data_IF_581802000113
#
_entry.id   IF_581802000113
#
_cell.length_a   1.000
_cell.length_b   1.000
_cell.length_c   1.000
_cell.angle_alpha   90.00
_cell.angle_beta   90.00
_cell.angle_gamma   90.00
#
_symmetry.space_group_name_H-M   'P 1'
#
loop_
_entity.id
_entity.type
_entity.pdbx_description
1 polymer ?
#
# COMPACT_ATOMS: atom_id res chain seq x y z
N UNK A 1 -15.48 -13.24 31.24
CA UNK A 1 -14.72 -12.91 30.28
C UNK A 1 -13.70 -13.49 29.29
N UNK A 2 -13.96 -13.47 28.13
CA UNK A 2 -13.54 -14.24 26.83
C UNK A 2 -12.32 -13.14 26.71
N UNK A 3 -11.23 -13.56 26.49
CA UNK A 3 -10.19 -13.22 25.72
C UNK A 3 -10.32 -13.52 24.17
N UNK A 4 -11.05 -12.11 23.73
CA UNK A 4 -10.63 -11.84 22.39
C UNK A 4 -9.35 -12.09 21.53
N UNK A 5 -8.98 -13.20 21.62
CA UNK A 5 -8.32 -13.47 20.28
C UNK A 5 -7.93 -12.49 19.60
N UNK A 6 -6.87 -12.11 19.03
CA UNK A 6 -6.67 -10.64 18.24
C UNK A 6 -6.13 -11.85 17.46
N UNK A 7 -6.83 -12.13 16.65
CA UNK A 7 -6.49 -13.50 15.38
C UNK A 7 -5.53 -12.05 14.25
N UNK A 8 -4.26 -11.90 14.50
CA UNK A 8 -3.76 -10.81 13.82
C UNK A 8 -3.48 -11.66 12.37
N UNK A 9 -4.08 -11.38 11.42
CA UNK A 9 -3.94 -11.86 9.93
C UNK A 9 -2.63 -10.98 9.65
N UNK A 10 -1.51 -11.62 10.23
CA UNK A 10 -0.20 -11.13 9.53
C UNK A 10 -0.76 -11.55 7.67
N UNK A 11 0.05 -10.77 6.81
CA UNK A 11 0.70 -9.42 7.76
C UNK A 11 0.23 -8.28 7.59
N UNK A 12 -1.19 -8.30 8.65
CA UNK A 12 -1.61 -6.71 8.84
C UNK A 12 -1.32 -5.58 9.48
N UNK A 13 -1.18 -4.50 9.76
CA UNK A 13 -1.08 -3.71 10.92
C UNK A 13 -2.15 -3.47 11.43
N UNK A 14 -2.44 -3.42 13.03
CA UNK A 14 -3.55 -3.09 12.80
C UNK A 14 -4.61 -2.26 12.31
N UNK A 15 -5.77 -2.57 12.66
CA UNK A 15 -6.55 -1.74 11.91
C UNK A 15 -8.73 -2.55 12.55
N UNK A 16 -9.48 -1.45 12.17
CA UNK A 16 -10.47 -1.78 12.64
C UNK A 16 -11.45 -0.76 13.80
N UNK A 17 -11.22 -1.02 15.21
CA UNK A 17 -11.59 -0.77 16.32
C UNK A 17 -10.52 1.03 16.69
N UNK A 18 -11.04 2.14 16.52
CA UNK A 18 -10.74 3.41 16.41
C UNK A 18 -10.39 3.88 14.98
N UNK A 19 -10.77 3.34 13.61
CA UNK A 19 -10.56 3.56 12.73
C UNK A 19 -11.49 4.74 12.29
N UNK A 20 -10.97 5.59 11.57
CA UNK A 20 -11.96 6.47 10.54
C UNK A 20 -12.54 5.07 9.18
N UNK A 21 -13.73 5.36 9.10
CA UNK A 21 -14.18 4.62 8.33
C UNK A 21 -14.82 5.63 6.62
N UNK A 22 -14.50 4.99 5.65
CA UNK A 22 -15.13 5.20 4.57
C UNK A 22 -16.22 5.69 4.10
N UNK A 23 -17.13 6.27 3.73
CA UNK A 23 -18.51 6.18 2.80
C UNK A 23 -18.37 4.87 2.24
N UNK A 24 -19.57 4.05 2.38
CA UNK A 24 -20.04 2.91 1.27
C UNK A 24 -20.25 3.55 -0.04
N UNK A 25 -19.87 2.95 -1.13
CA UNK A 25 -19.88 3.80 -2.12
C UNK A 25 -19.38 2.72 -3.69
N UNK A 26 -19.93 2.91 -4.40
CA UNK A 26 -19.10 2.26 -5.84
C UNK A 26 -17.56 3.00 -6.39
N UNK A 27 -17.77 4.45 -6.57
CA UNK A 27 -17.10 4.89 -6.74
C UNK A 27 -16.49 6.34 -5.86
N UNK A 28 -17.03 5.83 -4.73
CA UNK A 28 -16.25 6.49 -3.27
C UNK A 28 -14.80 6.95 -3.22
N UNK A 29 -14.57 7.95 -2.05
CA UNK A 29 -13.50 8.14 -1.90
C UNK A 29 -13.47 9.37 -0.17
N UNK A 30 -12.44 8.88 0.47
CA UNK A 30 -12.41 9.80 1.75
C UNK A 30 -12.74 11.47 1.20
N UNK A 31 -13.03 12.06 1.96
CA UNK A 31 -12.80 13.42 2.31
C UNK A 31 -11.18 13.54 2.49
N UNK A 32 -10.60 14.91 2.56
CA UNK A 32 -9.63 14.97 2.48
C UNK A 32 -9.02 14.98 3.84
N UNK A 33 -7.49 14.18 4.23
CA UNK A 33 -6.97 13.53 5.20
C UNK A 33 -5.89 14.11 5.51
N UNK A 34 -5.97 14.89 6.13
CA UNK A 34 -4.78 16.02 6.83
C UNK A 34 -3.70 15.19 7.49
N UNK A 35 -2.42 15.54 7.24
CA UNK A 35 -1.03 14.52 7.80
C UNK A 35 -0.46 14.60 8.69
N UNK A 36 -0.64 14.09 10.29
CA UNK A 36 0.14 14.69 11.30
C UNK A 36 1.42 14.85 11.29
N UNK A 37 2.30 14.33 10.31
CA UNK A 37 3.39 14.55 9.86
C UNK A 37 3.97 14.62 8.33
N UNK A 38 4.42 15.40 7.82
CA UNK A 38 4.68 15.15 6.58
C UNK A 38 5.01 13.84 5.79
N UNK A 39 4.54 13.29 4.61
CA UNK A 39 5.33 12.21 3.93
C UNK A 39 5.83 12.46 2.75
N UNK A 40 7.18 12.02 2.51
CA UNK A 40 7.85 12.11 1.30
C UNK A 40 7.68 10.95 0.27
N UNK A 41 7.26 11.76 -1.06
CA UNK A 41 7.14 10.68 -2.21
C UNK A 41 7.40 11.06 -3.48
N UNK A 42 9.00 10.02 -3.41
CA UNK A 42 9.85 10.92 -4.80
C UNK A 42 10.33 12.36 -4.33
N UNK A 43 11.03 12.69 -3.40
CA UNK A 43 11.17 14.10 -3.87
C UNK A 43 9.89 15.38 -2.87
N UNK A 44 8.69 14.98 -3.21
CA UNK A 44 7.64 15.78 -3.26
C UNK A 44 7.06 15.32 -1.86
N UNK A 45 6.94 17.06 -1.09
CA UNK A 45 6.40 16.43 0.56
C UNK A 45 4.80 16.44 0.28
N UNK A 46 4.38 16.04 1.41
CA UNK A 46 2.85 15.71 0.72
C UNK A 46 2.19 16.06 2.36
N UNK A 47 1.34 17.16 2.65
CA UNK A 47 0.76 17.62 4.08
C UNK A 47 -0.72 16.68 4.18
N UNK A 48 -0.96 15.94 3.01
CA UNK A 48 -2.83 15.69 2.65
C UNK A 48 -2.60 14.17 1.76
N UNK A 49 -3.37 13.44 2.12
CA UNK A 49 -3.77 12.11 1.06
C UNK A 49 -5.76 12.27 0.91
N UNK A 50 -5.64 11.03 0.19
CA UNK A 50 -7.08 10.46 -0.07
C UNK A 50 -7.11 8.91 0.06
N UNK A 51 -8.04 8.36 0.56
CA UNK A 51 -8.12 6.81 0.29
C UNK A 51 -9.56 6.60 -0.80
N UNK A 52 -9.17 6.11 -2.03
CA UNK A 52 -9.78 5.94 -3.00
C UNK A 52 -10.71 4.74 -2.34
N UNK A 53 -12.12 4.05 -2.52
CA UNK A 53 -12.76 2.81 -2.50
C UNK A 53 -12.15 2.17 -4.03
N UNK A 54 -11.73 2.22 -4.93
CA UNK A 54 -11.41 2.01 -5.88
C UNK A 54 -10.18 1.19 -5.34
N UNK A 55 -9.25 1.17 -4.30
CA UNK A 55 -7.93 0.46 -4.25
C UNK A 55 -6.64 1.67 -4.56
N UNK A 56 -7.31 2.37 -4.44
CA UNK A 56 -5.78 3.97 -4.40
C UNK A 56 -5.69 4.73 -3.59
N UNK A 57 -4.62 5.26 -3.78
CA UNK A 57 -4.51 6.54 -3.03
C UNK A 57 -3.94 7.84 -3.91
N UNK A 58 -4.46 9.05 -3.59
CA UNK A 58 -3.42 10.21 -4.26
C UNK A 58 -3.93 11.22 -3.36
N UNK A 59 -2.69 11.85 -3.53
CA UNK A 59 -2.34 13.11 -2.67
C UNK A 59 -2.80 14.91 -3.22
N UNK A 60 -3.30 14.94 -4.10
CA UNK A 60 -3.65 16.25 -4.95
C UNK A 60 -5.19 16.03 -5.14
N UNK A 61 -5.62 15.50 -4.38
CA UNK A 61 -7.09 15.63 -4.77
C UNK A 61 -7.75 14.11 -4.41
N UNK A 62 -9.43 13.89 -4.04
CA UNK A 62 -10.46 12.67 -4.47
C UNK A 62 -9.78 12.19 -6.24
N UNK A 63 -9.88 11.10 -6.16
CA UNK A 63 -10.06 10.73 -7.71
C UNK A 63 -10.96 9.42 -7.76
N UNK A 64 -12.15 9.58 -9.01
CA UNK A 64 -13.35 8.36 -8.90
C UNK A 64 -12.83 7.53 -9.86
N UNK A 65 -11.55 7.26 -10.00
CA UNK A 65 -11.25 6.29 -11.51
C UNK A 65 -11.44 4.68 -10.94
N UNK A 66 -12.05 4.27 -11.57
CA UNK A 66 -12.29 2.84 -11.42
C UNK A 66 -11.22 1.83 -12.21
N UNK A 67 -11.03 2.27 -12.88
CA UNK A 67 -10.78 1.80 -14.54
C UNK A 67 -8.85 1.95 -14.34
N UNK A 68 -8.12 0.65 -13.82
CA UNK A 68 -7.04 0.21 -13.88
C UNK A 68 -6.24 0.87 -15.02
N UNK A 69 -4.79 1.37 -15.30
CA UNK A 69 -4.30 1.13 -16.46
C UNK A 69 -2.49 0.70 -16.00
N UNK A 70 -1.36 0.54 -16.66
CA UNK A 70 -0.38 0.00 -16.76
C UNK A 70 0.80 1.30 -16.24
N UNK A 71 1.35 0.92 -15.28
CA UNK A 71 2.37 1.55 -14.68
C UNK A 71 3.99 1.12 -15.79
N UNK A 72 4.73 2.31 -16.32
CA UNK A 72 4.18 3.66 -16.19
C UNK A 72 3.36 4.45 -17.03
N UNK A 73 2.80 4.91 -16.56
CA UNK A 73 1.25 5.92 -17.48
C UNK A 73 1.84 6.70 -17.78
N UNK A 74 2.92 7.44 -17.55
CA UNK A 74 3.44 8.82 -17.94
C UNK A 74 2.37 10.07 -17.43
N UNK A 75 1.45 9.54 -16.39
CA UNK A 75 0.27 10.59 -16.13
C UNK A 75 0.89 11.74 -15.53
N UNK A 76 -0.54 13.00 -14.83
CA UNK A 76 -0.30 13.71 -14.21
C UNK A 76 -0.68 13.42 -13.06
N UNK A 77 -0.17 12.59 -11.84
CA UNK A 77 -0.61 12.60 -10.79
C UNK A 77 0.50 11.11 -9.82
N UNK A 78 0.82 11.48 -8.85
CA UNK A 78 1.23 10.67 -7.78
C UNK A 78 0.57 10.12 -6.86
N UNK A 79 0.07 8.23 -7.30
CA UNK A 79 -0.71 7.35 -7.09
C UNK A 79 0.31 6.29 -6.30
N UNK A 80 -0.42 5.63 -5.35
CA UNK A 80 0.13 4.44 -4.59
C UNK A 80 -1.15 3.70 -4.84
N UNK A 81 -0.84 2.32 -5.16
CA UNK A 81 -2.47 1.27 -5.90
C UNK A 81 -2.27 0.26 -5.37
N UNK A 82 -2.43 -0.12 -3.80
CA UNK A 82 -2.47 -1.35 -3.34
C UNK A 82 -3.01 -2.54 -3.94
N UNK A 83 -3.91 -2.16 -4.56
CA UNK A 83 -4.63 -2.93 -5.41
C UNK A 83 -5.96 -2.10 -6.30
N UNK A 84 -5.77 -1.34 -7.54
CA UNK A 84 -6.61 -0.28 -8.00
C UNK A 84 -7.56 -1.24 -8.93
N UNK A 85 -8.56 -1.84 -8.54
CA UNK A 85 -10.25 -2.30 -9.67
C UNK A 85 -10.97 -1.03 -9.16
N UNK A 86 -11.93 -1.63 -9.84
CA UNK A 86 -13.49 -1.25 -9.89
C UNK A 86 -14.07 -2.23 -8.52
N UNK A 87 -14.15 -1.73 -7.37
CA UNK A 87 -14.76 -2.04 -5.86
C UNK A 87 -16.02 -1.10 -5.45
N UNK A 88 -17.11 -2.43 -5.26
CA UNK A 88 -18.07 -1.73 -4.54
C UNK A 88 -18.13 -2.15 -2.99
N UNK A 89 -17.90 -1.31 -2.25
CA UNK A 89 -18.27 -1.41 -0.71
C UNK A 89 -19.28 -1.27 -0.33
N UNK A 90 -20.27 -0.84 -1.06
CA UNK A 90 -21.89 -0.43 -0.95
C UNK A 90 -22.46 -1.74 0.22
N UNK A 91 -21.92 -3.47 -0.02
CA UNK A 91 -23.03 -4.13 0.44
C UNK A 91 -21.78 -4.75 1.12
N UNK A 92 -20.75 -4.87 1.09
CA UNK A 92 -19.75 -5.91 1.77
C UNK A 92 -18.58 -5.21 2.00
N UNK A 93 -17.85 -5.37 2.96
CA UNK A 93 -16.40 -5.01 3.47
C UNK A 93 -16.37 -3.45 3.90
N UNK A 94 -15.18 -3.43 4.53
CA UNK A 94 -15.06 -1.61 5.17
C UNK A 94 -13.90 -1.41 4.63
N UNK A 95 -13.75 0.04 4.44
CA UNK A 95 -12.62 0.47 4.01
C UNK A 95 -12.47 1.61 5.19
N UNK A 96 -11.15 1.60 5.91
CA UNK A 96 -10.63 2.44 6.83
C UNK A 96 -8.93 2.46 7.20
N UNK A 97 -9.26 3.78 7.71
CA UNK A 97 -8.05 4.59 7.88
C UNK A 97 -7.73 4.68 9.38
N UNK A 98 -6.24 4.88 9.38
CA UNK A 98 -6.17 5.39 10.99
C UNK A 98 -4.76 5.94 10.42
N UNK A 99 -3.95 7.13 11.36
CA UNK A 99 -2.55 7.30 12.13
C UNK A 99 -1.88 7.25 13.55
N UNK A 100 -1.31 7.09 13.45
CA UNK A 100 -0.61 6.69 14.45
C UNK A 100 1.23 7.67 14.92
N UNK A 101 0.94 8.29 16.18
CA UNK A 101 2.08 9.10 16.33
C UNK A 101 2.99 8.29 17.49
N UNK A 102 2.24 7.59 18.15
CA UNK A 102 2.80 6.60 19.45
C UNK A 102 2.23 5.16 19.21
N UNK A 103 2.72 4.13 20.23
CA UNK A 103 2.35 2.80 20.55
C UNK A 103 3.07 2.15 19.81
N UNK A 104 2.79 0.43 20.30
CA UNK A 104 3.23 -0.07 19.43
C UNK A 104 3.15 -0.40 18.03
N UNK A 105 2.24 0.08 17.27
CA UNK A 105 2.60 0.69 16.15
C UNK A 105 3.59 1.20 15.64
N UNK A 106 4.35 2.35 15.59
CA UNK A 106 5.53 2.64 15.54
C UNK A 106 6.72 1.60 15.75
N UNK A 107 6.64 1.01 17.12
CA UNK A 107 7.49 0.07 17.38
C UNK A 107 7.49 -1.12 16.39
N UNK A 108 6.19 -1.66 15.63
CA UNK A 108 6.35 -2.54 14.58
C UNK A 108 7.01 -1.78 12.94
N UNK A 109 6.62 -0.69 13.18
CA UNK A 109 6.98 -0.24 11.92
C UNK A 109 8.73 0.25 11.38
N UNK A 110 9.17 0.54 12.97
CA UNK A 110 10.41 0.49 13.04
C UNK A 110 10.63 -0.68 12.80
N UNK A 111 10.79 -2.09 13.45
CA UNK A 111 11.23 -3.23 13.34
C UNK A 111 11.37 -3.74 11.86
N UNK A 112 10.46 -3.76 11.73
CA UNK A 112 9.77 -4.30 9.85
C UNK A 112 11.18 -2.99 8.89
N UNK A 113 11.03 -2.07 8.75
CA UNK A 113 11.76 -1.77 8.12
C UNK A 113 13.24 -1.50 8.68
N UNK A 114 13.65 -1.38 9.91
CA UNK A 114 15.26 -2.06 9.91
C UNK A 114 15.51 -3.70 9.82
N UNK A 115 14.88 -4.51 9.82
CA UNK A 115 14.76 -5.55 8.77
C UNK A 115 15.09 -5.20 7.50
N UNK A 116 13.67 -4.83 6.72
CA UNK A 116 13.97 -4.55 5.55
C UNK A 116 15.02 -3.94 4.57
N UNK A 117 15.53 -2.62 5.55
CA UNK A 117 16.53 -1.66 5.11
C UNK A 117 17.78 -1.99 6.19
N UNK A 118 18.48 -2.69 6.14
CA UNK A 118 19.59 -2.23 7.55
C UNK A 118 20.67 -1.53 7.49
N UNK A 119 20.79 -0.76 6.48
CA UNK A 119 21.88 0.36 6.72
C UNK A 119 21.29 1.61 7.18
N UNK A 120 19.97 1.70 6.94
CA UNK A 120 19.16 3.13 7.30
C UNK A 120 19.60 3.51 8.38
N UNK A 121 19.33 2.70 9.63
CA UNK A 121 18.99 2.74 11.10
C UNK A 121 18.09 4.15 11.93
N UNK A 122 17.01 3.32 11.22
CA UNK A 122 15.67 3.84 10.95
C UNK A 122 15.08 3.47 12.24
N UNK A 123 14.03 5.09 12.36
CA UNK A 123 13.04 4.61 14.06
C UNK A 123 11.69 5.88 13.59
N UNK A 124 10.54 5.24 13.53
CA UNK A 124 9.52 5.55 12.72
C UNK A 124 8.78 6.63 14.04
N UNK A 125 8.60 7.74 13.61
CA UNK A 125 7.90 9.03 14.04
C UNK A 125 6.23 8.86 13.59
N UNK A 126 5.72 8.40 12.59
CA UNK A 126 4.56 8.35 12.10
C UNK A 126 4.43 7.45 11.07
N UNK A 127 3.07 7.11 11.56
CA UNK A 127 2.28 5.95 10.43
C UNK A 127 0.85 6.14 10.91
N UNK A 128 0.47 5.80 9.25
CA UNK A 128 -0.75 5.69 8.41
C UNK A 128 -0.83 4.40 7.55
N UNK A 129 -2.11 4.06 7.98
CA UNK A 129 -2.73 2.67 7.93
C UNK A 129 -3.89 2.66 7.32
N UNK A 130 -4.16 2.45 5.93
CA UNK A 130 -5.38 2.05 5.47
C UNK A 130 -5.81 0.96 4.92
N UNK A 131 -6.99 0.66 5.17
CA UNK A 131 -7.52 -0.97 5.10
C UNK A 131 -8.73 -1.06 4.22
N UNK A 132 -8.32 -1.68 3.11
CA UNK A 132 -9.62 -2.45 2.60
C UNK A 132 -9.98 -3.87 2.88
N UNK A 133 -11.12 -4.39 3.56
CA UNK A 133 -11.19 -5.84 4.53
C UNK A 133 -12.43 -6.14 3.98
N UNK A 134 -12.72 -7.31 3.07
CA UNK A 134 -13.04 -8.00 2.58
C UNK A 134 -14.18 -7.14 1.70
N UNK A 135 -13.73 -5.98 0.73
CA UNK A 135 -14.25 -5.66 0.25
C UNK A 135 -14.83 -6.39 -1.23
N UNK A 136 -16.08 -5.94 -1.80
CA UNK A 136 -16.43 -6.90 -3.16
C UNK A 136 -15.87 -5.56 -4.33
N UNK A 137 -15.99 -6.33 -5.93
CA UNK A 137 -15.75 -5.79 -6.69
C UNK A 137 -17.21 -5.71 -7.09
N UNK A 138 -17.31 -4.41 -8.07
CA UNK A 138 -18.39 -3.67 -8.41
C UNK A 138 -19.45 -4.68 -9.07
N UNK A 139 -20.91 -4.31 -9.31
CA UNK A 139 -21.68 -5.63 -9.73
C UNK A 139 -22.26 -6.41 -8.57
N UNK A 140 -22.17 -5.89 -7.67
CA UNK A 140 -22.38 -6.67 -6.31
C UNK A 140 -21.87 -8.25 -5.99
N UNK A 141 -20.52 -8.64 -6.02
CA UNK A 141 -20.49 -9.74 -6.27
C UNK A 141 -20.76 -10.80 -5.41
N UNK A 142 -20.54 -10.11 -4.13
CA UNK A 142 -20.29 -10.56 -2.74
C UNK A 142 -19.02 -11.18 -2.20
N UNK A 143 -18.15 -10.76 -3.37
CA UNK A 143 -16.81 -11.77 -3.24
C UNK A 143 -15.93 -10.83 -1.73
N UNK A 144 -15.00 -11.18 -1.16
CA UNK A 144 -14.38 -10.55 -0.08
C UNK A 144 -12.51 -10.63 -0.83
N UNK A 145 -12.31 -9.70 -0.75
CA UNK A 145 -10.84 -9.24 -1.01
C UNK A 145 -10.37 -8.07 -0.02
N UNK A 146 -9.27 -8.62 0.66
CA UNK A 146 -8.75 -7.73 2.22
C UNK A 146 -6.89 -7.07 1.31
N UNK A 147 -7.06 -6.03 1.59
CA UNK A 147 -5.29 -5.15 1.13
C UNK A 147 -5.47 -3.88 2.22
N UNK A 148 -3.97 -3.92 2.07
CA UNK A 148 -3.72 -2.64 3.06
C UNK A 148 -2.81 -2.15 2.88
N UNK A 149 -2.48 -0.62 3.02
CA UNK A 149 -1.04 -0.15 2.39
C UNK A 149 -1.12 0.62 4.14
N UNK A 150 0.19 1.08 4.02
CA UNK A 150 0.98 1.35 5.68
C UNK A 150 2.10 2.38 4.91
N UNK A 151 2.18 3.91 5.00
CA UNK A 151 2.76 4.89 4.91
C UNK A 151 3.85 4.90 6.38
N UNK A 152 5.07 5.06 6.59
CA UNK A 152 5.71 5.16 7.87
C UNK A 152 6.93 6.28 7.14
N UNK A 153 7.08 7.00 8.39
CA UNK A 153 7.74 8.16 8.46
C UNK A 153 8.96 8.38 9.16
N UNK A 154 9.75 8.82 9.50
CA UNK A 154 10.48 9.20 10.31
C UNK A 154 10.69 11.47 10.02
N UNK A 155 10.01 11.82 9.36
CA UNK A 155 10.28 12.96 8.78
C UNK A 155 11.37 13.56 7.61
N UNK A 156 12.28 12.42 7.20
CA UNK A 156 13.38 12.26 6.72
C UNK A 156 13.15 11.19 5.94
N UNK A 157 13.08 10.03 6.27
CA UNK A 157 12.91 8.61 5.34
C UNK A 157 11.17 8.67 5.40
N UNK A 158 10.80 7.96 4.29
CA UNK A 158 9.13 7.66 3.62
C UNK A 158 9.15 5.97 3.01
N UNK A 159 8.84 5.42 3.55
CA UNK A 159 8.26 4.05 3.12
C UNK A 159 7.10 3.90 2.89
N UNK A 160 6.85 2.94 1.81
CA UNK A 160 5.16 2.35 1.28
C UNK A 160 5.24 0.78 1.69
N UNK A 161 4.44 0.25 2.56
CA UNK A 161 4.53 -0.98 2.73
C UNK A 161 3.21 -1.38 2.25
N UNK A 162 2.83 -2.67 1.26
CA UNK A 162 1.33 -3.11 1.26
C UNK A 162 1.47 -4.60 1.80
N UNK A 163 0.21 -4.96 1.92
CA UNK A 163 -0.03 -6.09 2.48
C UNK A 163 -1.01 -6.72 1.91
N UNK A 164 -1.16 -7.86 1.97
CA UNK A 164 -2.51 -8.94 0.73
C UNK A 164 -2.84 -9.87 2.17
N UNK A 165 -4.05 -9.68 2.13
CA UNK A 165 -5.06 -10.54 2.62
C UNK A 165 -5.54 -11.72 1.86
N UNK A 166 -7.06 -12.14 1.80
CA UNK A 166 -7.43 -13.35 1.15
C UNK A 166 -7.84 -12.28 -0.24
N UNK A 167 -7.63 -12.82 -1.46
CA UNK A 167 -7.61 -11.42 -2.51
C UNK A 167 -8.97 -12.66 -3.38
N UNK A 168 -10.16 -12.38 -3.43
CA UNK A 168 -11.03 -13.33 -4.38
C UNK A 168 -11.02 -13.08 -6.00
N UNK A 169 -11.02 -14.51 -7.05
CA UNK A 169 -10.41 -14.12 -7.83
C UNK A 169 -11.61 -13.18 -8.25
N UNK A 170 -11.01 -12.65 -9.85
CA UNK A 170 -11.71 -11.59 -10.66
C UNK A 170 -11.27 -11.79 -11.91
N UNK A 171 -12.09 -11.51 -13.38
CA UNK A 171 -11.52 -11.42 -14.59
C UNK A 171 -11.59 -9.96 -14.51
N UNK A 172 -11.60 -9.11 -13.64
CA UNK A 172 -11.59 -7.28 -13.62
C UNK A 172 -9.89 -7.25 -13.83
N UNK A 173 -8.96 -6.23 -14.60
CA UNK A 173 -7.90 -5.65 -14.40
C UNK A 173 -7.86 -5.56 -13.05
N UNK A 174 -6.13 -5.30 -12.24
CA UNK A 174 -5.57 -4.80 -11.24
C UNK A 174 -4.85 -4.42 -11.11
N UNK A 175 -4.60 -2.93 -11.00
CA UNK A 175 -3.23 -2.25 -10.59
C UNK A 175 -2.86 -2.27 -9.34
N UNK A 176 -1.62 -3.07 -9.21
CA UNK A 176 -0.81 -2.87 -8.21
C UNK A 176 0.59 -2.58 -7.81
N UNK A 177 1.05 -1.20 -7.23
CA UNK A 177 2.28 -0.69 -6.89
C UNK A 177 2.04 0.69 -6.83
N UNK A 178 2.99 1.36 -7.27
CA UNK A 178 2.60 2.93 -7.74
C UNK A 178 3.47 3.79 -8.99
N UNK A 179 3.14 5.19 -9.15
CA UNK A 179 3.44 5.62 -10.16
C UNK A 179 3.24 7.30 -9.80
N UNK A 180 4.70 7.95 -10.51
CA UNK A 180 4.49 9.39 -10.16
C UNK A 180 4.01 10.53 -11.18
N UNK A 181 3.92 11.60 -11.19
CA UNK A 181 4.05 12.23 -12.06
C UNK A 181 5.03 12.33 -13.38
N UNK A 182 4.45 12.07 -14.63
CA UNK A 182 5.36 11.67 -15.65
C UNK A 182 6.23 10.25 -15.35
N UNK A 183 5.39 9.10 -14.34
CA UNK A 183 6.36 8.27 -14.32
C UNK A 183 7.64 8.26 -13.93
N UNK A 184 8.27 9.56 -13.50
CA UNK A 184 9.96 9.61 -13.45
C UNK A 184 10.03 8.51 -12.09
N UNK A 185 9.17 7.92 -11.29
CA UNK A 185 9.49 6.71 -10.38
C UNK A 185 8.00 6.03 -10.32
N UNK A 186 8.28 4.83 -10.62
CA UNK A 186 7.37 3.94 -10.76
C UNK A 186 7.52 2.29 -10.62
N UNK A 187 6.49 1.48 -10.10
CA UNK A 187 6.65 -0.33 -9.87
C UNK A 187 5.11 -0.51 -10.49
N UNK A 188 5.30 -1.60 -10.65
CA UNK A 188 4.33 -2.68 -10.68
C UNK A 188 4.64 -4.11 -10.59
N UNK A 189 3.24 -4.39 -9.17
CA UNK A 189 3.83 -6.20 -8.43
C UNK A 189 3.37 -6.95 -9.85
N UNK A 190 4.46 -8.03 -9.68
CA UNK A 190 4.16 -9.26 -10.35
C UNK A 190 2.75 -9.85 -10.14
N UNK A 191 1.80 -9.90 -11.44
CA UNK A 191 0.30 -10.12 -11.77
C UNK A 191 -0.33 -8.96 -11.49
N UNK A 192 -0.14 -7.36 -11.73
CA UNK A 192 -0.81 -6.41 -12.12
C UNK A 192 -0.85 -6.83 -13.47
N UNK A 193 -2.12 -6.50 -13.64
CA UNK A 193 -3.16 -6.28 -14.85
C UNK A 193 -2.74 -7.77 -16.17
N UNK A 194 -2.93 -8.90 -14.92
CA UNK A 194 -2.45 -10.02 -15.02
C UNK A 194 -4.13 -11.08 -14.48
N UNK A 195 -4.19 -12.08 -15.60
CA UNK A 195 -5.23 -12.69 -15.10
C UNK A 195 -5.06 -13.55 -13.52
N UNK A 196 -4.09 -13.33 -13.16
CA UNK A 196 -3.74 -14.34 -11.87
C UNK A 196 -3.50 -13.78 -10.14
N UNK A 197 -4.29 -12.99 -10.18
CA UNK A 197 -3.87 -11.71 -9.09
C UNK A 197 -4.22 -12.16 -8.08
N UNK A 198 -4.67 -13.59 -7.59
CA UNK A 198 -4.92 -14.12 -6.52
C UNK A 198 -3.75 -15.23 -5.61
N UNK A 199 -2.44 -14.66 -6.69
CA UNK A 199 -1.04 -15.13 -6.50
C UNK A 199 -0.63 -13.60 -5.64
N UNK A 200 -1.22 -12.47 -4.98
CA UNK A 200 -0.56 -11.99 -4.09
C UNK A 200 -0.12 -11.92 -3.08
N UNK A 201 -1.27 -12.68 -2.18
CA UNK A 201 -0.63 -13.28 -1.05
C UNK A 201 0.34 -13.96 -0.67
N UNK A 202 0.76 -14.25 -1.76
CA UNK A 202 2.33 -15.56 -1.75
C UNK A 202 3.15 -14.96 -1.86
N UNK A 203 3.38 -13.92 -2.77
CA UNK A 203 4.18 -13.10 -3.37
C UNK A 203 4.95 -11.73 -2.70
N UNK A 204 6.23 -11.19 -2.55
CA UNK A 204 7.02 -10.75 -1.60
C UNK A 204 8.59 -10.11 -2.29
N UNK A 205 8.93 -8.62 -1.89
CA UNK A 205 9.78 -8.78 -2.53
C UNK A 205 10.74 -8.33 -0.82
N UNK A 206 10.44 -8.78 0.19
CA UNK A 206 10.87 -8.19 1.84
C UNK A 206 11.16 -10.00 2.32
N UNK A 207 10.46 -10.90 1.40
CA UNK A 207 10.58 -12.48 2.01
C UNK A 207 9.60 -12.10 3.48
N UNK A 208 8.38 -11.37 3.34
CA UNK A 208 7.15 -12.11 4.04
C UNK A 208 6.14 -11.99 3.11
N UNK A 209 5.75 -13.58 2.93
CA UNK A 209 4.27 -13.78 2.20
C UNK A 209 3.11 -12.54 2.07
N UNK A 210 2.66 -11.87 1.02
CA UNK A 210 1.91 -10.92 1.24
C UNK A 210 1.93 -9.97 1.47
N UNK A 211 3.67 -9.65 1.59
CA UNK A 211 4.20 -8.08 1.75
C UNK A 211 5.30 -7.86 0.88
N UNK A 212 4.78 -6.30 0.65
CA UNK A 212 5.99 -5.86 -0.10
C UNK A 212 6.13 -4.47 0.75
N UNK A 213 7.64 -4.01 0.16
CA UNK A 213 8.36 -2.69 0.78
C UNK A 213 8.71 -2.09 0.08
N UNK A 214 8.76 -0.79 0.50
CA UNK A 214 9.47 0.13 -1.14
C UNK A 214 10.18 1.45 -0.29
N UNK A 215 11.20 2.27 -0.46
CA UNK A 215 11.58 3.26 0.18
C UNK A 215 11.09 4.54 -0.81
N UNK A 216 10.90 5.45 -0.30
CA UNK A 216 9.94 6.40 -1.30
C UNK A 216 10.32 8.00 -0.83
N UNK A 217 11.31 7.91 -0.01
CA UNK A 217 12.20 9.30 0.57
C UNK A 217 12.56 9.79 -0.68
N UNK A 218 13.68 9.50 -1.24
CA UNK A 218 13.89 9.39 -2.65
C UNK A 218 14.57 7.84 -3.49
N UNK A 219 14.96 8.63 -4.81
CA UNK A 219 15.14 8.01 -6.03
C UNK A 219 15.95 5.88 -5.59
N UNK A 220 15.22 5.54 -5.54
CA UNK A 220 15.47 3.73 -6.12
C UNK A 220 13.99 3.12 -6.46
N UNK A 221 13.99 2.87 -7.78
CA UNK A 221 12.87 1.50 -8.05
C UNK A 221 12.92 0.63 -7.35
N UNK A 222 12.20 0.66 -6.00
CA UNK A 222 11.94 -0.47 -4.95
C UNK A 222 13.56 -1.40 -4.96
N UNK A 223 13.62 -2.42 -4.29
CA UNK A 223 14.40 -3.37 -3.98
C UNK A 223 15.21 -3.70 -4.89
N UNK A 224 16.41 -3.37 -5.24
CA UNK A 224 16.73 -4.02 -6.77
C UNK A 224 17.82 -5.16 -6.36
N UNK A 225 17.78 -6.42 -7.18
CA UNK A 225 18.84 -7.22 -7.09
C UNK A 225 19.80 -7.58 -8.51
N UNK A 226 21.08 -7.65 -7.85
CA UNK A 226 21.59 -7.31 -9.51
C UNK A 226 21.62 -6.50 -9.88
N UNK A 227 20.75 -5.01 -10.12
CA UNK A 227 20.51 -4.04 -10.94
C UNK A 227 19.11 -4.34 -11.77
N UNK A 228 18.56 -5.50 -11.26
CA UNK A 228 17.00 -5.88 -12.03
C UNK A 228 16.37 -5.61 -10.88
N UNK A 229 14.68 -4.95 -11.38
CA UNK A 229 13.74 -4.75 -10.66
C UNK A 229 13.18 -6.18 -10.70
N UNK A 230 13.21 -7.42 -9.97
CA UNK A 230 12.42 -8.51 -10.23
C UNK A 230 11.69 -8.98 -8.44
N UNK A 231 10.76 -9.87 -8.80
CA UNK A 231 9.86 -10.37 -7.57
C UNK A 231 10.83 -11.92 -7.51
N UNK A 232 11.38 -11.35 -6.00
CA UNK A 232 12.42 -12.62 -5.65
C UNK A 232 11.94 -13.80 -4.81
N UNK A 233 12.13 -14.90 -4.95
CA UNK A 233 11.54 -16.00 -4.02
C UNK A 233 12.57 -15.89 -2.83
N UNK A 234 12.04 -16.61 -1.64
CA UNK A 234 11.94 -16.00 -0.70
C UNK A 234 13.50 -16.28 0.82
N UNK A 235 14.53 -16.29 -0.45
CA UNK A 235 15.63 -16.23 0.28
C UNK A 235 16.90 -15.17 0.05
N UNK A 236 16.88 -14.16 -0.06
CA UNK A 236 17.62 -12.92 -0.33
C UNK A 236 17.04 -11.40 0.30
N UNK A 237 18.14 -10.98 0.84
CA UNK A 237 17.74 -9.86 1.94
C UNK A 237 18.12 -8.45 0.61
N UNK A 238 17.76 -7.01 1.20
CA UNK A 238 17.30 -6.28 -0.08
C UNK A 238 19.39 -5.63 0.20
N UNK A 239 19.75 -5.30 -0.75
CA UNK A 239 20.95 -4.49 -0.86
C UNK A 239 20.88 -2.80 -1.69
N UNK A 240 20.84 -1.81 -1.07
CA UNK A 240 20.89 -0.68 -1.42
C UNK A 240 21.82 -0.46 -2.73
N UNK A 241 22.28 -0.74 -3.78
CA UNK A 241 23.14 -0.18 -4.71
C UNK A 241 23.12 0.99 -4.29
N UNK A 242 24.42 2.04 -4.60
CA UNK A 242 24.20 3.52 -5.27
C UNK A 242 24.24 3.61 -6.36
N UNK A 243 23.82 4.74 -7.09
CA UNK A 243 22.95 5.02 -8.47
C UNK A 243 24.32 5.64 -8.74
N UNK A 244 25.69 4.94 -9.78
CA UNK A 244 26.52 5.57 -10.58
C UNK A 244 25.84 6.43 -11.34
N UNK A 245 25.86 7.65 -11.74
CA UNK A 245 25.27 9.05 -12.64
C UNK A 245 25.61 8.48 -13.86
#
# INVERSE_FOLDING_TARGET
>A
MLLLINVQYRPFYPFGTGDTVNGRSDDGSSSVIYLQQPFIFFGQTYNQIYVNNNGHLTFDGAWRSFSPYQFPAYGGKDLIAPFWTDIDNSWNGVISYQQYTSGSVLTQATQDINQYFPDLSFSASWVFVATWDRVAYYYNSGTETSFQVVLISNGHLSFVVINYGAIAPTQRYVQAGYDTIDSSHHFSITGSLQNDITSLPHSSNVNVPGRWAFRTDYGSRGCQFNGNVTALTASHICSLQPDYE
#
